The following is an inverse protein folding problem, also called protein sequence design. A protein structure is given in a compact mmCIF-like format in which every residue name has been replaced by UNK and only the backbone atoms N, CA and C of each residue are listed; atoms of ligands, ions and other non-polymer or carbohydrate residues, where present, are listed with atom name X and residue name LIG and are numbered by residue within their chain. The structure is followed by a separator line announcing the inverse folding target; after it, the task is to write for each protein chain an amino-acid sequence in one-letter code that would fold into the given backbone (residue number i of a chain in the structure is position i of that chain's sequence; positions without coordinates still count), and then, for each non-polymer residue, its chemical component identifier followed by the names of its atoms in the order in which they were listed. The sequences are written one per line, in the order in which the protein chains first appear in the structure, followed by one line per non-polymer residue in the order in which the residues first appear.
data_IF_832625060782
#
_entry.id   IF_832625060782
#
_cell.length_a   1.000
_cell.length_b   1.000
_cell.length_c   1.000
_cell.angle_alpha   90.00
_cell.angle_beta   90.00
_cell.angle_gamma   90.00
#
_symmetry.space_group_name_H-M   'P 1'
#
loop_
_entity.id
_entity.type
_entity.pdbx_description
1 polymer ?
#
# COMPACT_ATOMS: atom_id res chain seq x y z
N UNK A 1 -1.44 38.36 7.62
CA UNK A 1 -2.31 36.70 7.48
C UNK A 1 -2.45 36.18 6.53
N UNK A 2 -1.80 35.07 6.22
CA UNK A 2 -1.77 34.27 5.38
C UNK A 2 -3.27 33.35 5.49
N UNK A 3 -3.62 32.86 3.80
CA UNK A 3 -5.53 32.19 4.26
C UNK A 3 -4.82 30.84 3.57
N UNK A 4 -5.23 29.80 4.45
CA UNK A 4 -5.37 28.17 3.78
C UNK A 4 -6.00 27.89 3.80
N UNK A 5 -6.64 27.10 2.63
CA UNK A 5 -7.05 26.17 2.01
C UNK A 5 -7.53 25.02 2.53
N UNK A 6 -8.43 23.73 2.27
CA UNK A 6 -7.99 22.60 2.66
C UNK A 6 -8.77 21.83 1.54
N UNK A 7 -8.35 21.23 0.99
CA UNK A 7 -9.29 19.95 -0.13
C UNK A 7 -9.24 18.64 0.82
N UNK A 8 -10.10 17.88 0.85
CA UNK A 8 -10.63 16.86 2.10
C UNK A 8 -10.34 17.37 2.88
N UNK A 9 -10.53 16.02 4.23
CA UNK A 9 -10.51 15.96 5.35
C UNK A 9 -8.94 16.08 6.02
N UNK A 10 -8.51 17.02 6.54
CA UNK A 10 -7.32 17.13 7.11
C UNK A 10 -7.24 17.48 8.73
N UNK A 11 -6.46 16.61 9.16
CA UNK A 11 -6.43 16.26 10.46
C UNK A 11 -6.52 17.57 10.95
N UNK A 12 -7.50 17.73 12.08
CA UNK A 12 -7.74 19.47 13.07
C UNK A 12 -6.28 18.86 13.79
N UNK A 13 -5.42 18.05 14.12
CA UNK A 13 -3.87 18.08 15.05
C UNK A 13 -2.86 18.86 13.73
N UNK A 14 -2.79 18.63 12.46
CA UNK A 14 -2.06 19.02 11.62
C UNK A 14 -2.57 20.92 11.64
N UNK A 15 -3.79 21.00 11.66
CA UNK A 15 -4.14 22.66 11.49
C UNK A 15 -3.82 22.96 12.41
N UNK A 16 -3.96 22.72 13.64
CA UNK A 16 -3.52 23.30 14.81
C UNK A 16 -1.92 23.64 15.47
N UNK A 17 -1.31 22.76 14.25
CA UNK A 17 0.11 23.67 14.34
C UNK A 17 0.51 24.58 13.72
N UNK A 18 -0.56 25.09 12.80
CA UNK A 18 -0.73 26.73 12.12
C UNK A 18 -0.58 27.80 13.31
N UNK A 19 0.32 28.84 13.39
CA UNK A 19 0.56 29.76 13.97
C UNK A 19 -0.15 30.75 13.76
N UNK A 20 -0.24 31.75 14.59
CA UNK A 20 -1.03 33.01 14.11
C UNK A 20 -0.85 33.97 12.72
N UNK A 21 0.16 33.44 12.32
CA UNK A 21 0.41 34.08 10.82
C UNK A 21 -0.67 34.00 10.07
N UNK A 22 -1.32 32.35 9.89
CA UNK A 22 -2.56 31.67 8.93
C UNK A 22 -3.46 31.73 9.87
N UNK A 23 -4.43 31.85 9.03
CA UNK A 23 -6.17 31.65 9.44
C UNK A 23 -6.85 30.36 8.07
N UNK A 24 -7.22 29.21 8.90
CA UNK A 24 -7.82 28.14 8.03
C UNK A 24 -9.35 29.36 7.53
N UNK A 25 -9.47 28.85 5.73
CA UNK A 25 -10.93 29.41 5.05
C UNK A 25 -11.05 28.44 4.58
N UNK A 26 -12.71 28.19 4.37
CA UNK A 26 -13.52 27.56 3.31
C UNK A 26 -13.28 27.61 2.10
N UNK A 27 -13.50 29.01 1.52
CA UNK A 27 -13.21 29.15 0.07
C UNK A 27 -11.76 29.17 -0.54
N UNK A 28 -11.34 28.33 -1.49
CA UNK A 28 -10.28 27.99 -1.16
C UNK A 28 -9.74 29.12 -2.58
N UNK A 29 -10.49 29.42 -2.88
CA UNK A 29 -10.36 30.60 -4.55
C UNK A 29 -9.49 31.86 -3.97
N UNK A 30 -9.41 32.11 -2.47
CA UNK A 30 -9.13 33.13 -1.98
C UNK A 30 -7.19 32.57 -0.96
N UNK A 31 -7.46 31.39 -0.97
CA UNK A 31 -5.98 30.89 -0.44
C UNK A 31 -4.97 30.85 -1.08
N UNK A 32 -3.86 31.37 0.17
CA UNK A 32 -2.86 31.75 0.23
C UNK A 32 -1.48 30.41 -0.09
N UNK A 33 -2.40 29.59 0.58
CA UNK A 33 -1.87 28.08 0.45
C UNK A 33 -2.68 26.89 0.86
N UNK A 34 -2.41 26.11 -0.24
CA UNK A 34 -3.76 24.42 -0.14
C UNK A 34 -3.14 23.72 0.70
N UNK A 35 -3.59 23.02 1.95
CA UNK A 35 -3.46 21.81 2.23
C UNK A 35 -4.40 20.24 1.57
N UNK A 36 -4.06 19.36 0.86
CA UNK A 36 -4.47 18.81 0.45
C UNK A 36 -4.22 17.40 0.57
N UNK A 37 -5.05 16.17 0.47
CA UNK A 37 -4.71 14.61 0.61
C UNK A 37 -4.91 14.08 -1.00
N UNK A 38 -6.31 13.38 -1.14
CA UNK A 38 -5.82 13.29 -2.28
C UNK A 38 -6.98 13.64 -3.62
N UNK A 39 -7.33 14.77 -2.79
CA UNK A 39 -8.52 15.84 -4.07
C UNK A 39 -7.32 16.01 -5.25
N UNK A 40 -8.24 15.69 -6.55
CA UNK A 40 -7.94 16.02 -7.94
C UNK A 40 -7.75 17.55 -8.16
N UNK A 41 -6.31 18.25 -8.24
CA UNK A 41 -6.54 19.42 -8.37
C UNK A 41 -6.44 19.85 -10.17
N UNK A 42 -5.76 18.87 -11.19
CA UNK A 42 -6.36 19.08 -12.57
C UNK A 42 -6.91 19.95 -13.23
N UNK A 43 -8.08 19.76 -13.24
CA UNK A 43 -8.94 20.54 -13.74
C UNK A 43 -9.76 21.53 -12.66
N UNK A 44 -8.82 22.29 -11.13
CA UNK A 44 -9.21 22.92 -10.45
C UNK A 44 -8.45 24.46 -11.48
N UNK A 45 -8.99 25.95 -11.38
CA UNK A 45 -8.25 26.69 -11.34
C UNK A 45 -7.36 26.94 -10.09
N UNK A 46 -5.98 27.52 -10.61
CA UNK A 46 -5.40 28.14 -9.66
C UNK A 46 -5.26 29.65 -9.27
N UNK A 47 -6.04 29.78 -8.19
CA UNK A 47 -5.74 31.45 -7.86
C UNK A 47 -4.20 31.95 -7.74
N UNK A 48 -4.42 33.44 -8.43
CA UNK A 48 -2.96 34.28 -8.56
C UNK A 48 -2.53 34.51 -7.33
N UNK A 49 -3.03 34.09 -6.24
CA UNK A 49 -2.47 34.50 -4.66
C UNK A 49 -2.32 33.31 -4.04
N UNK A 50 -2.58 32.01 -4.92
CA UNK A 50 -1.84 31.09 -3.89
C UNK A 50 0.03 30.51 -4.42
N UNK A 51 0.44 30.63 -3.32
CA UNK A 51 1.94 30.93 -3.20
C UNK A 51 2.29 29.57 -2.94
N UNK A 52 1.57 28.56 -2.30
CA UNK A 52 1.83 27.25 -2.19
C UNK A 52 0.80 26.19 -1.94
N UNK A 53 1.00 24.83 -2.41
CA UNK A 53 0.17 23.84 -2.03
C UNK A 53 1.09 22.74 -1.40
N UNK A 54 0.12 21.99 0.03
CA UNK A 54 1.25 21.35 0.65
C UNK A 54 0.29 19.73 0.46
N UNK A 55 1.14 18.80 0.08
CA UNK A 55 0.37 17.15 -0.07
C UNK A 55 0.21 16.18 1.42
N UNK A 56 -0.27 15.97 1.95
CA UNK A 56 -0.22 15.32 3.18
C UNK A 56 -0.17 13.52 2.81
N UNK A 57 0.75 13.55 2.18
CA UNK A 57 1.48 12.15 2.06
C UNK A 57 2.51 12.24 0.81
N UNK A 58 3.39 11.25 0.42
CA UNK A 58 3.92 10.83 -0.66
C UNK A 58 4.17 11.46 -2.20
N UNK A 59 3.01 10.76 -2.68
CA UNK A 59 2.73 11.24 -3.90
C UNK A 59 1.95 12.14 -4.35
N UNK A 60 2.24 13.14 -5.75
CA UNK A 60 2.13 14.56 -6.05
C UNK A 60 1.24 14.43 -7.34
N UNK A 61 0.89 13.06 -7.77
CA UNK A 61 0.22 12.87 -8.85
C UNK A 61 -1.27 13.57 -9.25
N UNK A 62 -1.91 13.49 -8.03
CA UNK A 62 -2.93 14.49 -8.26
C UNK A 62 -2.74 15.88 -8.22
N UNK A 63 -1.50 16.72 -8.36
CA UNK A 63 -1.42 17.81 -8.41
C UNK A 63 -0.67 18.68 -9.33
N UNK A 64 -1.21 19.34 -10.65
CA UNK A 64 -0.79 19.82 -11.58
C UNK A 64 0.69 20.37 -11.44
N UNK A 65 1.73 19.79 -11.70
CA UNK A 65 3.54 20.43 -11.08
C UNK A 65 3.74 21.17 -11.87
N UNK A 66 3.52 20.93 -13.03
CA UNK A 66 3.87 21.66 -14.70
C UNK A 66 3.04 23.40 -14.15
N UNK A 67 1.96 23.38 -14.65
CA UNK A 67 0.83 24.58 -14.18
C UNK A 67 1.22 25.23 -12.57
N UNK A 68 1.86 24.96 -11.53
CA UNK A 68 2.06 25.10 -10.58
C UNK A 68 3.67 25.56 -10.39
N UNK A 69 4.29 25.31 -11.16
CA UNK A 69 5.96 25.62 -11.52
C UNK A 69 5.43 27.09 -12.92
N UNK A 70 4.74 27.12 -13.75
CA UNK A 70 4.71 28.12 -14.51
C UNK A 70 4.11 29.35 -13.89
N UNK A 71 3.42 29.21 -12.45
CA UNK A 71 2.57 30.22 -11.87
C UNK A 71 3.08 30.64 -10.33
N UNK A 72 4.88 29.94 -10.54
CA UNK A 72 5.83 30.16 -8.98
C UNK A 72 4.99 29.45 -7.81
N UNK A 73 4.09 28.40 -8.06
CA UNK A 73 3.99 27.90 -7.07
C UNK A 73 4.22 26.80 -6.12
N UNK A 74 4.85 26.75 -4.97
CA UNK A 74 5.86 25.61 -4.08
C UNK A 74 5.18 24.73 -4.19
N UNK A 75 5.17 23.38 -4.80
CA UNK A 75 4.26 22.24 -3.96
C UNK A 75 5.40 21.27 -3.21
N UNK A 76 4.76 21.06 -2.02
CA UNK A 76 5.54 20.42 -0.97
C UNK A 76 4.52 18.89 -0.56
N UNK A 77 5.27 17.48 -0.61
CA UNK A 77 5.21 16.55 0.23
C UNK A 77 5.26 15.89 1.21
N UNK A 78 4.94 15.16 1.89
CA UNK A 78 5.14 14.47 3.16
C UNK A 78 5.52 13.04 2.92
N UNK A 79 6.57 12.98 2.37
CA UNK A 79 7.26 11.30 1.58
C UNK A 79 7.66 10.65 3.67
N UNK A 80 7.01 9.56 3.19
CA UNK A 80 7.51 8.92 4.77
C UNK A 80 6.08 8.66 5.96
N UNK A 81 5.35 10.17 5.68
CA UNK A 81 4.15 10.45 6.78
C UNK A 81 3.51 9.05 7.22
N UNK A 82 3.07 8.22 6.29
CA UNK A 82 2.25 6.93 6.34
C UNK A 82 2.98 5.75 6.18
N UNK A 83 4.04 5.79 6.49
CA UNK A 83 4.91 4.89 6.16
C UNK A 83 4.87 3.29 7.00
N UNK A 84 4.53 4.16 8.27
CA UNK A 84 4.11 2.89 9.52
C UNK A 84 2.75 3.02 8.99
N UNK A 85 1.47 3.22 8.61
CA UNK A 85 0.36 3.00 8.77
C UNK A 85 0.22 1.77 7.47
N UNK A 86 0.65 2.08 6.46
CA UNK A 86 1.01 1.17 5.29
C UNK A 86 1.79 -0.12 5.48
N UNK A 87 3.05 -0.29 6.44
CA UNK A 87 3.14 -0.94 6.97
C UNK A 87 2.09 -2.14 8.15
N UNK A 88 1.44 -1.69 8.52
CA UNK A 88 0.91 -2.41 9.24
C UNK A 88 -0.49 -2.80 8.20
N UNK A 89 -0.97 -1.98 7.51
CA UNK A 89 -1.92 -2.67 6.60
C UNK A 89 -1.00 -3.60 5.68
N UNK A 90 0.39 -3.81 5.28
CA UNK A 90 0.57 -4.78 4.84
C UNK A 90 0.57 -6.38 5.72
N UNK A 91 1.04 -5.84 7.04
CA UNK A 91 1.07 -6.74 8.15
C UNK A 91 -0.10 -7.95 7.91
N UNK A 92 -1.10 -6.93 8.23
CA UNK A 92 -2.69 -7.32 8.47
C UNK A 92 -3.10 -8.17 6.92
N UNK A 93 -2.84 -7.70 5.89
CA UNK A 93 -3.01 -8.36 4.57
C UNK A 93 -1.92 -9.63 4.40
N UNK A 94 -1.02 -9.76 5.10
CA UNK A 94 -0.46 -11.17 5.00
C UNK A 94 -0.92 -11.85 6.05
N UNK A 95 -1.52 -11.46 7.07
CA UNK A 95 -1.87 -12.24 8.08
C UNK A 95 -3.88 -13.17 7.55
N UNK A 96 -4.25 -11.73 7.12
CA UNK A 96 -5.62 -12.21 6.58
C UNK A 96 -5.81 -13.42 5.38
N UNK A 97 -4.92 -13.09 4.53
CA UNK A 97 -4.05 -14.31 3.35
C UNK A 97 -4.11 -15.33 3.71
N UNK A 98 -2.94 -15.79 5.30
CA UNK A 98 -2.85 -16.68 5.66
C UNK A 98 -3.56 -17.38 6.28
N UNK A 99 -4.47 -17.02 6.78
CA UNK A 99 -5.52 -17.52 8.14
C UNK A 99 -7.04 -17.32 7.75
N UNK A 100 -7.12 -17.21 6.08
CA UNK A 100 -8.79 -17.18 5.87
C UNK A 100 -9.75 -16.44 6.46
N UNK A 101 -9.36 -15.37 7.32
CA UNK A 101 -9.45 -14.71 8.63
C UNK A 101 -11.47 -14.47 7.72
N UNK A 102 -10.98 -13.60 6.67
CA UNK A 102 -12.78 -12.61 6.02
C UNK A 102 -13.37 -14.03 6.10
N UNK A 103 -13.32 -15.13 5.39
CA UNK A 103 -14.28 -16.35 4.84
C UNK A 103 -14.50 -16.90 6.29
N UNK A 104 -14.10 -17.14 7.12
CA UNK A 104 -14.60 -17.58 8.87
C UNK A 104 -15.14 -16.38 9.63
N UNK A 105 -15.01 -14.82 9.40
CA UNK A 105 -15.54 -13.99 9.70
C UNK A 105 -17.05 -13.90 9.55
N UNK A 106 -17.19 -14.01 7.82
CA UNK A 106 -18.43 -14.39 7.35
C UNK A 106 -18.92 -15.50 7.50
N UNK A 107 -18.74 -16.81 7.24
CA UNK A 107 -19.17 -17.98 7.97
C UNK A 107 -19.80 -17.68 9.18
N UNK A 108 -19.20 -17.51 10.21
CA UNK A 108 -19.31 -17.30 11.71
C UNK A 108 -20.64 -16.53 12.26
N UNK A 109 -20.49 -15.33 11.07
CA UNK A 109 -21.96 -14.65 11.01
C UNK A 109 -23.26 -15.01 10.67
N UNK A 110 -23.07 -15.95 9.92
CA UNK A 110 -24.36 -16.84 9.40
C UNK A 110 -24.21 -17.54 10.66
N UNK A 111 -24.15 -17.94 11.27
CA UNK A 111 -24.38 -19.02 12.96
C UNK A 111 -25.20 -18.40 13.89
N UNK A 112 -25.37 -16.83 13.64
CA UNK A 112 -26.11 -16.16 14.55
C UNK A 112 -27.67 -16.51 14.94
N UNK A 113 -27.91 -17.19 15.89
CA UNK A 113 -29.29 -17.64 16.61
C UNK A 113 -29.84 -19.41 16.13
N UNK A 114 -28.14 -19.97 15.65
CA UNK A 114 -27.90 -21.09 15.72
C UNK A 114 -28.00 -21.70 17.11
N UNK A 115 -29.31 -23.30 17.63
CA UNK A 115 -29.10 -23.56 18.48
C UNK A 115 -27.54 -24.59 18.53
N UNK A 116 -26.65 -24.56 19.62
CA UNK A 116 -25.81 -25.26 19.79
C UNK A 116 -24.17 -24.64 19.36
N UNK A 117 -24.13 -23.25 18.61
CA UNK A 117 -23.29 -22.22 17.78
C UNK A 117 -21.82 -23.16 18.33
N UNK A 118 -21.62 -23.42 19.39
CA UNK A 118 -19.91 -23.96 19.66
C UNK A 118 -19.76 -25.27 19.05
N UNK A 119 -20.48 -26.15 19.05
CA UNK A 119 -20.56 -27.16 17.95
C UNK A 119 -20.63 -27.77 16.43
N UNK A 120 -21.05 -26.53 16.42
CA UNK A 120 -21.51 -25.98 14.76
C UNK A 120 -20.12 -25.53 14.43
N UNK A 121 -19.65 -24.47 14.97
CA UNK A 121 -17.87 -23.70 14.94
C UNK A 121 -17.35 -25.06 14.97
N UNK A 122 -16.92 -25.74 16.17
CA UNK A 122 -16.37 -26.99 15.48
C UNK A 122 -16.10 -27.98 14.75
N UNK A 123 -17.27 -27.98 14.20
CA UNK A 123 -17.61 -29.09 13.34
C UNK A 123 -17.20 -28.19 11.71
N UNK A 124 -17.53 -27.02 11.63
CA UNK A 124 -17.10 -26.37 10.19
C UNK A 124 -15.74 -25.76 10.39
N UNK A 125 -14.97 -25.37 11.82
CA UNK A 125 -13.75 -24.62 11.19
C UNK A 125 -12.76 -24.83 10.29
N UNK A 126 -12.64 -26.40 9.94
CA UNK A 126 -11.83 -26.67 9.16
C UNK A 126 -11.38 -26.56 7.93
N UNK A 127 -12.70 -26.16 7.29
CA UNK A 127 -13.33 -25.36 5.73
C UNK A 127 -11.85 -24.18 5.73
N UNK A 128 -11.67 -23.05 6.92
CA UNK A 128 -10.88 -22.31 7.19
C UNK A 128 -9.74 -22.24 7.30
N UNK A 129 -8.73 -23.43 7.64
CA UNK A 129 -7.68 -24.10 7.83
C UNK A 129 -6.64 -22.70 6.97
N UNK A 130 -5.80 -22.43 7.82
CA UNK A 130 -5.05 -21.65 6.91
C UNK A 130 -3.56 -22.38 7.53
N UNK A 131 -2.27 -21.29 7.37
CA UNK A 131 -0.85 -21.78 7.54
C UNK A 131 -0.54 -20.27 8.38
N UNK A 132 0.40 -20.60 8.89
CA UNK A 132 1.20 -19.58 9.34
C UNK A 132 2.37 -19.28 8.61
N UNK A 133 2.66 -17.49 8.76
CA UNK A 133 3.95 -16.93 8.14
C UNK A 133 5.14 -17.40 8.99
N UNK A 134 4.99 -17.46 10.07
CA UNK A 134 6.62 -18.06 10.69
C UNK A 134 7.26 -19.35 10.28
N UNK A 135 8.37 -18.70 9.66
CA UNK A 135 9.50 -19.71 8.40
C UNK A 135 8.84 -19.49 7.51
N UNK A 136 8.01 -18.47 7.00
CA UNK A 136 7.89 -18.41 5.48
C UNK A 136 8.52 -17.64 4.80
N UNK A 137 9.11 -17.02 3.45
CA UNK A 137 10.13 -16.24 3.22
C UNK A 137 9.07 -15.37 2.52
N UNK A 138 9.20 -14.01 2.82
CA UNK A 138 8.96 -13.04 2.59
C UNK A 138 9.87 -12.19 1.17
N UNK A 139 9.63 -11.20 0.32
CA UNK A 139 10.00 -10.65 -0.96
C UNK A 139 9.68 -9.96 -0.51
N UNK A 140 10.77 -8.62 -0.68
CA UNK A 140 10.43 -7.12 -0.55
C UNK A 140 11.08 -6.11 -1.66
N UNK A 141 10.27 -5.71 -2.30
CA UNK A 141 10.51 -5.11 -3.95
C UNK A 141 10.47 -3.58 -3.46
N UNK A 142 11.76 -3.02 -3.01
CA UNK A 142 11.77 -1.40 -2.85
C UNK A 142 12.08 -1.40 -1.43
N UNK A 143 13.07 -1.08 -0.99
CA UNK A 143 14.15 -0.86 0.62
C UNK A 143 13.62 0.83 0.79
N UNK A 144 12.53 1.46 0.48
CA UNK A 144 12.14 2.85 1.02
C UNK A 144 11.56 3.22 2.06
N UNK A 145 11.06 4.36 2.36
CA UNK A 145 10.65 4.26 3.40
C UNK A 145 9.78 3.39 4.27
N UNK A 146 8.54 2.29 3.19
CA UNK A 146 7.81 1.50 3.73
C UNK A 146 8.29 0.26 3.61
N UNK A 147 9.24 0.10 2.79
CA UNK A 147 9.81 -1.36 2.75
C UNK A 147 10.68 -1.78 3.53
N UNK A 148 11.74 -1.31 4.22
CA UNK A 148 12.21 -1.43 5.21
C UNK A 148 11.71 -1.60 6.37
N UNK A 149 10.24 -0.95 6.97
CA UNK A 149 9.59 -1.12 7.73
C UNK A 149 8.86 -2.28 7.82
N UNK A 150 8.14 -2.85 6.32
CA UNK A 150 7.67 -4.11 6.10
C UNK A 150 8.79 -5.29 6.89
N UNK A 151 10.00 -5.28 6.09
CA UNK A 151 11.01 -6.23 6.24
C UNK A 151 11.19 -6.44 7.77
N UNK A 152 11.58 -5.42 8.29
CA UNK A 152 12.36 -5.50 10.18
C UNK A 152 10.79 -5.99 10.59
N UNK A 153 9.68 -5.81 10.68
CA UNK A 153 8.43 -6.54 11.03
C UNK A 153 8.34 -8.02 10.85
N UNK A 154 8.43 -8.31 9.53
CA UNK A 154 7.58 -9.41 9.04
C UNK A 154 9.26 -10.15 9.80
N UNK A 155 10.16 -9.99 9.64
CA UNK A 155 11.50 -10.83 10.08
C UNK A 155 11.32 -11.14 12.22
N UNK A 156 10.68 -9.75 12.41
CA UNK A 156 10.26 -9.69 13.65
C UNK A 156 9.12 -11.22 14.13
N UNK A 157 8.24 -11.30 13.21
CA UNK A 157 7.11 -12.24 13.31
C UNK A 157 7.90 -13.66 12.95
N UNK A 158 9.02 -13.60 12.70
CA UNK A 158 9.74 -14.92 12.50
C UNK A 158 9.76 -15.20 10.69
N UNK A 159 9.43 -14.57 10.06
CA UNK A 159 9.50 -14.61 8.68
C UNK A 159 11.02 -14.85 8.33
N UNK A 160 11.20 -15.13 7.18
CA UNK A 160 12.78 -15.10 6.47
C UNK A 160 12.36 -13.90 5.41
N UNK A 161 13.52 -13.31 5.09
CA UNK A 161 12.76 -11.65 4.21
C UNK A 161 13.97 -11.37 3.56
N UNK A 162 13.93 -11.62 2.06
CA UNK A 162 14.99 -11.08 1.28
C UNK A 162 14.05 -9.90 0.20
N UNK A 163 15.10 -9.07 0.28
CA UNK A 163 14.86 -7.34 -0.18
C UNK A 163 15.76 -7.45 -2.02
N UNK A 164 14.71 -6.45 -2.44
CA UNK A 164 15.67 -6.21 -3.41
C UNK A 164 15.60 -4.48 -3.66
N UNK A 165 16.40 -3.37 -4.18
CA UNK A 165 16.52 -2.07 -4.22
C UNK A 165 18.01 -1.78 -4.90
N UNK A 166 17.66 -1.59 -6.44
CA UNK A 166 18.91 -1.05 -6.95
C UNK A 166 18.88 0.11 -6.79
N UNK A 167 18.65 0.88 -5.80
CA UNK A 167 18.48 2.26 -5.23
C UNK A 167 18.46 2.32 -4.17
N UNK A 168 19.53 1.38 -3.33
CA UNK A 168 18.87 1.39 -1.51
C UNK A 168 20.11 2.45 -1.34
N UNK A 169 19.28 3.45 -0.55
CA UNK A 169 20.47 4.65 0.27
C UNK A 169 20.61 3.90 1.56
N UNK A 170 22.12 4.71 1.34
CA UNK A 170 22.89 4.42 3.13
C UNK A 170 21.79 4.46 4.60
N UNK A 171 20.99 5.01 4.29
CA UNK A 171 20.30 5.46 5.62
C UNK A 171 19.04 4.33 5.43
N UNK A 172 18.43 3.99 4.47
CA UNK A 172 17.73 2.59 4.13
C UNK A 172 18.12 1.21 4.58
N UNK A 173 19.95 1.52 4.52
CA UNK A 173 20.54 0.04 4.67
C UNK A 173 20.83 -0.17 5.61
N UNK A 174 21.23 1.03 6.87
CA UNK A 174 21.34 1.15 8.37
C UNK A 174 19.69 1.06 8.98
N UNK A 175 18.93 1.01 8.48
CA UNK A 175 17.56 0.85 9.07
C UNK A 175 17.08 -0.61 9.18
N UNK A 176 17.55 -1.54 7.99
CA UNK A 176 17.59 -2.84 8.08
C UNK A 176 17.73 -3.75 8.63
N UNK A 177 17.31 -4.73 9.34
CA UNK A 177 18.26 -5.41 10.29
C UNK A 177 18.88 -6.24 9.24
N UNK A 178 20.20 -6.62 10.11
CA UNK A 178 21.66 -7.15 9.30
C UNK A 178 21.32 -8.69 9.41
N UNK A 179 19.57 -9.55 9.37
CA UNK A 179 19.99 -10.97 8.80
C UNK A 179 19.14 -10.82 7.69
N UNK A 180 18.50 -9.35 7.25
CA UNK A 180 17.62 -9.71 5.80
C UNK A 180 18.45 -9.49 4.64
N UNK A 181 18.81 -10.58 3.99
CA UNK A 181 19.52 -11.01 2.48
C UNK A 181 18.74 -9.85 1.77
N UNK A 182 19.95 -9.60 1.17
CA UNK A 182 19.60 -8.45 -0.58
C UNK A 182 20.09 -9.16 -1.30
N UNK A 183 19.76 -9.02 -2.72
CA UNK A 183 19.69 -9.58 -3.99
C UNK A 183 19.66 -8.75 -4.61
N UNK A 184 20.65 -8.80 -5.89
CA UNK A 184 21.04 -7.56 -6.95
C UNK A 184 19.94 -7.56 -7.98
N UNK A 185 19.04 -9.05 -8.46
CA UNK A 185 17.93 -9.02 -9.18
C UNK A 185 16.82 -9.46 -8.71
N UNK A 186 16.23 -9.39 -9.77
CA UNK A 186 14.25 -9.79 -8.81
C UNK A 186 14.07 -11.59 -9.46
N UNK A 187 14.74 -11.81 -10.86
CA UNK A 187 14.82 -13.39 -10.95
C UNK A 187 15.63 -13.87 -9.35
N UNK A 188 16.49 -13.56 -8.83
CA UNK A 188 16.69 -14.46 -7.95
C UNK A 188 16.25 -14.22 -6.01
N UNK A 189 15.07 -13.17 -6.07
CA UNK A 189 14.17 -13.29 -5.37
C UNK A 189 13.08 -14.23 -5.21
N UNK A 190 12.47 -13.95 -6.71
CA UNK A 190 10.96 -14.58 -6.79
C UNK A 190 10.80 -15.88 -6.65
N UNK A 191 11.87 -17.04 -7.11
CA UNK A 191 11.69 -18.12 -7.03
C UNK A 191 11.84 -18.73 -5.51
N UNK A 192 12.16 -17.78 -4.69
CA UNK A 192 12.51 -18.06 -3.08
C UNK A 192 11.36 -18.05 -2.63
N UNK A 193 10.65 -16.82 -2.89
CA UNK A 193 9.46 -16.36 -1.78
C UNK A 193 8.22 -16.60 -1.38
N UNK A 194 7.56 -16.99 -0.92
CA UNK A 194 5.94 -17.82 -0.62
C UNK A 194 5.09 -16.33 -0.25
N UNK A 195 5.69 -15.27 0.32
CA UNK A 195 5.20 -13.80 -0.04
C UNK A 195 5.76 -13.19 -1.08
N UNK A 196 5.13 -11.82 -1.17
CA UNK A 196 5.75 -10.71 -2.22
C UNK A 196 5.20 -9.83 -2.05
N UNK A 197 5.88 -8.52 -1.41
CA UNK A 197 5.40 -7.37 -1.10
C UNK A 197 6.17 -6.23 -2.25
N UNK A 198 5.21 -5.09 -2.88
CA UNK A 198 6.08 -4.25 -3.44
C UNK A 198 5.80 -2.87 -3.16
N UNK A 199 6.87 -2.58 -2.98
CA UNK A 199 7.05 -0.62 -2.44
C UNK A 199 7.92 0.11 -3.44
N UNK A 200 8.03 0.00 -4.46
CA UNK A 200 8.20 0.69 -5.48
C UNK A 200 7.57 1.97 -5.77
N UNK A 201 8.07 3.29 -6.83
CA UNK A 201 6.78 4.44 -7.05
C UNK A 201 6.42 3.76 -8.38
N UNK A 202 5.44 4.24 -9.30
CA UNK A 202 5.64 3.67 -10.64
C UNK A 202 6.20 4.98 -11.40
N UNK A 203 7.22 4.44 -12.64
CA UNK A 203 7.91 5.13 -13.00
C UNK A 203 8.05 4.18 -14.70
N UNK A 204 8.54 4.56 -15.60
CA UNK A 204 8.43 4.13 -17.03
C UNK A 204 8.83 2.59 -17.18
N UNK A 205 10.34 2.44 -15.72
CA UNK A 205 10.36 1.23 -16.21
C UNK A 205 9.84 0.19 -15.06
N UNK A 206 8.95 0.63 -14.18
CA UNK A 206 8.19 0.06 -13.05
C UNK A 206 6.68 0.09 -13.35
N UNK A 207 6.20 0.79 -14.12
CA UNK A 207 5.05 0.31 -14.93
C UNK A 207 5.07 -1.36 -15.19
N UNK A 208 3.87 -1.78 -15.00
CA UNK A 208 3.67 -3.32 -15.50
C UNK A 208 4.70 -4.32 -15.02
N UNK A 209 5.65 -4.09 -14.11
CA UNK A 209 6.91 -4.89 -13.97
C UNK A 209 6.47 -6.14 -13.23
N UNK A 210 5.34 -6.05 -12.60
CA UNK A 210 4.90 -7.76 -12.20
C UNK A 210 3.74 -8.03 -13.53
N UNK A 211 4.50 -8.58 -14.38
CA UNK A 211 3.73 -9.14 -15.68
C UNK A 211 3.84 -10.52 -15.66
N UNK A 212 3.49 -11.61 -16.96
CA UNK A 212 3.58 -12.57 -16.75
C UNK A 212 4.59 -13.09 -16.75
N UNK A 213 5.70 -12.70 -17.20
CA UNK A 213 7.14 -13.25 -17.28
C UNK A 213 7.64 -12.99 -15.65
N UNK A 214 7.21 -12.22 -15.25
CA UNK A 214 7.69 -12.19 -13.26
C UNK A 214 6.48 -12.92 -12.79
N UNK A 215 5.63 -12.86 -12.71
CA UNK A 215 4.55 -13.97 -12.16
C UNK A 215 5.15 -15.66 -12.53
N UNK A 216 5.52 -15.79 -13.71
CA UNK A 216 6.30 -16.95 -13.98
C UNK A 216 7.40 -17.51 -12.92
N UNK A 217 8.32 -17.14 -12.92
CA UNK A 217 9.35 -16.87 -12.01
C UNK A 217 8.94 -16.99 -10.78
N UNK A 218 8.10 -16.33 -9.84
CA UNK A 218 7.53 -16.57 -8.70
C UNK A 218 7.43 -18.16 -8.09
N UNK A 219 7.17 -18.93 -6.72
CA UNK A 219 6.82 -19.86 -6.57
C UNK A 219 5.26 -20.56 -6.82
N UNK A 220 4.84 -21.62 -6.75
CA UNK A 220 3.20 -21.65 -7.69
C UNK A 220 2.98 -21.16 -5.64
N UNK A 221 1.49 -21.29 -5.58
CA UNK A 221 0.85 -20.33 -4.50
C UNK A 221 1.08 -19.23 -3.53
N UNK A 222 2.11 -18.56 -4.26
CA UNK A 222 2.78 -16.83 -3.62
C UNK A 222 1.47 -16.43 -3.25
N UNK A 223 1.71 -15.73 -2.17
CA UNK A 223 0.81 -14.68 -2.26
C UNK A 223 1.69 -13.11 -2.48
N UNK A 224 0.86 -12.30 -3.09
CA UNK A 224 1.36 -11.22 -3.75
C UNK A 224 0.20 -9.82 -2.99
N UNK A 225 1.50 -9.02 -2.53
CA UNK A 225 0.76 -7.61 -1.67
C UNK A 225 0.99 -6.43 -2.78
N UNK A 226 -0.12 -5.68 -2.77
CA UNK A 226 0.51 -4.17 -3.47
C UNK A 226 -0.51 -3.53 -2.69
N UNK A 227 0.54 -2.61 -1.96
CA UNK A 227 0.18 -1.32 -1.01
C UNK A 227 0.56 0.09 -1.49
N UNK A 228 1.53 -0.07 -3.10
CA UNK A 228 2.01 1.02 -3.69
C UNK A 228 1.14 1.73 -4.90
N UNK A 229 1.19 0.88 -5.67
CA UNK A 229 0.20 1.77 -6.69
C UNK A 229 0.00 0.23 -7.70
N UNK A 230 -1.37 0.58 -8.83
CA UNK A 230 -2.17 -0.44 -9.06
C UNK A 230 -0.95 -0.89 -10.69
N UNK A 231 -0.61 0.59 -11.10
CA UNK A 231 -0.46 0.46 -12.65
C UNK A 231 1.08 -0.64 -12.74
N UNK A 232 1.59 -0.92 -11.01
CA UNK A 232 2.95 -1.89 -10.61
C UNK A 232 2.34 -3.24 -11.50
N UNK A 233 1.15 -3.61 -11.87
CA UNK A 233 0.64 -5.08 -12.23
C UNK A 233 0.32 -4.76 -13.27
N UNK A 234 0.37 -6.37 -14.28
CA UNK A 234 -0.17 -6.50 -15.38
C UNK A 234 -1.68 -7.17 -14.49
N UNK A 235 -2.94 -6.53 -14.98
CA UNK A 235 -4.21 -7.07 -13.86
C UNK A 235 -4.44 -8.20 -14.54
N UNK A 236 -4.26 -8.56 -16.14
CA UNK A 236 -5.08 -9.35 -17.00
C UNK A 236 -4.29 -10.80 -16.71
N UNK A 237 -2.69 -10.57 -16.74
CA UNK A 237 -1.55 -11.59 -16.35
C UNK A 237 -1.48 -12.01 -14.66
N UNK A 238 -2.25 -11.54 -13.72
CA UNK A 238 -2.40 -11.47 -12.17
C UNK A 238 -4.04 -12.68 -12.41
N UNK A 239 -4.50 -11.72 -13.08
CA UNK A 239 -6.38 -12.99 -12.95
C UNK A 239 -6.06 -14.31 -13.54
N UNK A 240 -5.23 -14.27 -14.24
CA UNK A 240 -4.85 -15.94 -15.15
C UNK A 240 -3.97 -16.44 -14.23
N UNK A 241 -2.87 -16.05 -13.55
CA UNK A 241 -1.96 -16.30 -12.19
C UNK A 241 -3.13 -17.13 -11.03
N UNK A 242 -4.43 -15.88 -10.92
CA UNK A 242 -5.03 -16.27 -9.81
C UNK A 242 -6.22 -17.56 -9.92
N UNK A 243 -6.26 -17.12 -11.38
CA UNK A 243 -7.36 -18.72 -11.90
C UNK A 243 -6.41 -19.60 -11.66
N UNK A 244 -5.65 -20.46 -12.14
CA UNK A 244 -4.56 -21.08 -12.48
C UNK A 244 -4.22 -21.09 -11.09
N UNK A 245 -4.27 -20.47 -10.29
CA UNK A 245 -3.06 -21.21 -8.64
C UNK A 245 -1.99 -20.77 -8.59
N UNK A 246 -0.99 -20.38 -9.61
CA UNK A 246 0.14 -19.86 -9.27
C UNK A 246 0.22 -18.67 -8.41
N UNK A 247 -0.66 -17.54 -8.42
CA UNK A 247 -0.88 -16.66 -7.19
C UNK A 247 -1.98 -17.28 -6.51
N UNK A 248 -1.44 -17.53 -5.33
CA UNK A 248 -2.85 -18.29 -3.95
C UNK A 248 -3.74 -16.98 -3.33
N UNK A 249 -3.34 -15.59 -3.72
CA UNK A 249 -4.04 -14.71 -3.19
C UNK A 249 -3.41 -13.53 -3.53
N UNK A 250 -4.33 -12.43 -4.09
CA UNK A 250 -3.83 -10.69 -3.87
C UNK A 250 -3.72 -10.28 -2.96
N UNK A 251 -3.51 -9.22 -2.45
CA UNK A 251 -4.20 -8.37 -1.58
C UNK A 251 -3.58 -6.79 -1.78
N UNK A 252 -4.27 -6.25 -1.75
CA UNK A 252 -4.13 -4.86 -2.39
C UNK A 252 -5.52 -3.90 -1.91
N UNK A 253 -5.12 -2.48 -1.64
CA UNK A 253 -6.13 -1.16 -1.83
C UNK A 253 -6.37 -0.27 -2.71
N UNK A 254 -5.89 -0.72 -3.95
CA UNK A 254 -6.58 -0.56 -5.30
C UNK A 254 -7.23 -1.18 -5.71
N UNK A 255 -8.99 -0.64 -5.51
CA UNK A 255 -10.17 -1.21 -5.95
C UNK A 255 -10.43 -0.74 -7.44
N UNK A 256 -10.38 -1.99 -8.20
CA UNK A 256 -11.05 -2.12 -9.60
C UNK A 256 -12.56 -2.29 -9.51
N UNK A 257 -12.99 -2.59 -11.16
CA UNK A 257 -14.10 -3.73 -11.55
C UNK A 257 -13.00 -4.80 -11.64
N UNK A 258 -12.02 -5.50 -12.19
CA UNK A 258 -11.12 -6.40 -12.17
C UNK A 258 -10.93 -6.80 -11.16
N UNK A 259 -10.81 -6.35 -9.55
CA UNK A 259 -10.09 -6.94 -8.68
C UNK A 259 -11.01 -7.02 -7.65
N UNK A 260 -12.01 -6.06 -7.82
CA UNK A 260 -13.05 -6.33 -6.78
C UNK A 260 -13.97 -7.46 -7.15
N UNK A 261 -14.52 -8.16 -6.12
CA UNK A 261 -14.93 -9.14 -6.07
C UNK A 261 -14.70 -10.89 -6.33
N UNK A 262 -13.66 -10.84 -7.29
CA UNK A 262 -12.54 -12.14 -7.15
C UNK A 262 -12.32 -12.79 -5.86
N UNK A 263 -12.78 -13.93 -5.86
CA UNK A 263 -12.86 -15.09 -4.61
C UNK A 263 -11.26 -15.03 -4.05
N UNK A 264 -10.03 -14.99 -4.51
CA UNK A 264 -8.65 -15.00 -4.51
C UNK A 264 -8.14 -13.30 -4.03
N UNK A 265 -8.56 -12.39 -4.28
CA UNK A 265 -8.36 -11.15 -4.21
C UNK A 265 -8.74 -10.75 -2.42
N UNK A 266 -8.06 -10.08 -1.95
CA UNK A 266 -8.58 -10.01 -0.88
C UNK A 266 -7.91 -7.68 -0.66
N UNK A 267 -9.14 -7.25 -1.46
CA UNK A 267 -9.15 -5.55 -1.65
C UNK A 267 -9.80 -4.98 -0.39
N UNK A 268 -9.06 -3.73 0.44
CA UNK A 268 -9.44 -3.25 1.45
C UNK A 268 -9.25 -1.69 0.94
N UNK A 269 -10.09 -0.87 1.66
CA UNK A 269 -10.36 0.31 1.06
C UNK A 269 -9.25 1.37 1.34
N UNK A 270 -8.11 1.64 0.65
CA UNK A 270 -7.37 2.45 0.49
C UNK A 270 -7.00 3.34 2.57
N UNK A 271 -6.57 2.20 2.87
CA UNK A 271 -6.39 2.82 4.33
C UNK A 271 -4.85 3.15 5.20
N UNK A 272 -4.04 2.72 4.02
CA UNK A 272 -2.90 2.94 4.36
C UNK A 272 -2.20 4.31 4.43
#
# INVERSE_FOLDING_TARGET
MYKIGTLNKISPVGLARLTDDYTVIEDVAEANGIILRSYDMHEMELSVNLLAVGRAGAGVNNIPLDKCAEQGIVVFNAPGANANAVKELCLTGMLLAARNVPAGLAWASTLTGTEGVGKAVEKGKGQFAGTEIKGKTLGVIGLGAIGVLVANAAETLGMKVIGYDPFLSVKAAHSLSNTIDIVDALKDLYPQCDYISIHVPVMDDTKGMIDAEAIAQMKDGVVFLNFARDLLVDEDALIEALDSGKVKKYVTDFANHTVAGHKRILVTPHLG
#
